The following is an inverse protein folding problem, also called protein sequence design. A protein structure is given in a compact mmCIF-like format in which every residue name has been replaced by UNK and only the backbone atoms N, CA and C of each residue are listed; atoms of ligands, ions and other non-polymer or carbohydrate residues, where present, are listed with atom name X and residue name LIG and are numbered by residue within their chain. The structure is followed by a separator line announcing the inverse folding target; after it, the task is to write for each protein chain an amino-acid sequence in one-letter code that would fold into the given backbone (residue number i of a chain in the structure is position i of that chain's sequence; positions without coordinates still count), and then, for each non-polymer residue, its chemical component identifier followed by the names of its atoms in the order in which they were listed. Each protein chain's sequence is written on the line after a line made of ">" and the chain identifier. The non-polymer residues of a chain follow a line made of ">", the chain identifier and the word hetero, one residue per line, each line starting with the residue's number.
data_IF_424389204394
#
_entry.id   IF_424389204394
#
_cell.length_a   1.000
_cell.length_b   1.000
_cell.length_c   1.000
_cell.angle_alpha   90.00
_cell.angle_beta   90.00
_cell.angle_gamma   90.00
#
_symmetry.space_group_name_H-M   'P 1'
#
loop_
_entity.id
_entity.type
_entity.pdbx_description
1 polymer ?
#
# COMPACT_ATOMS: atom_id res chain seq x y z
N UNK A 1 27.28 -19.96 -5.57
CA UNK A 1 26.92 -21.41 -4.97
C UNK A 1 25.69 -21.13 -4.36
N UNK A 2 25.24 -22.33 -3.95
CA UNK A 2 23.98 -22.69 -3.08
C UNK A 2 24.28 -24.07 -2.24
N UNK A 3 22.95 -23.88 -0.90
CA UNK A 3 22.83 -25.07 -0.33
C UNK A 3 21.47 -24.55 0.23
N UNK A 4 21.04 -26.16 0.35
CA UNK A 4 19.75 -26.17 0.67
C UNK A 4 19.64 -25.72 2.23
N UNK A 5 18.34 -24.62 2.48
CA UNK A 5 18.44 -24.44 3.66
C UNK A 5 17.69 -25.24 4.38
N UNK A 6 17.92 -25.77 6.00
CA UNK A 6 17.78 -26.41 6.95
C UNK A 6 16.07 -25.86 6.77
N UNK A 7 15.45 -27.01 7.40
CA UNK A 7 13.81 -26.51 7.71
C UNK A 7 13.22 -26.32 9.36
N UNK A 8 14.54 -26.68 10.06
CA UNK A 8 14.95 -26.52 11.43
C UNK A 8 15.23 -24.88 11.35
N UNK A 9 16.13 -24.21 10.67
CA UNK A 9 16.19 -22.85 10.77
C UNK A 9 15.46 -22.01 10.32
N UNK A 10 15.06 -22.89 9.22
CA UNK A 10 13.77 -21.57 8.72
C UNK A 10 12.47 -21.39 9.51
N UNK A 11 12.16 -22.67 10.34
CA UNK A 11 11.11 -22.53 11.39
C UNK A 11 11.18 -21.35 12.44
N UNK A 12 12.80 -21.06 12.69
CA UNK A 12 13.04 -20.54 13.48
C UNK A 12 13.32 -18.69 13.26
N UNK A 13 13.53 -18.71 11.64
CA UNK A 13 13.03 -17.45 11.06
C UNK A 13 12.43 -16.23 11.41
N UNK A 14 12.42 -14.71 11.91
CA UNK A 14 11.28 -13.72 11.98
C UNK A 14 10.67 -13.96 10.26
N UNK A 15 10.09 -14.10 9.65
CA UNK A 15 9.52 -14.13 8.10
C UNK A 15 8.70 -12.81 8.56
N UNK A 16 9.26 -11.64 7.45
CA UNK A 16 8.64 -10.65 7.57
C UNK A 16 7.10 -10.39 6.86
N UNK A 17 6.77 -9.42 6.86
CA UNK A 17 5.18 -9.14 6.15
C UNK A 17 5.25 -9.01 4.84
N UNK A 18 6.22 -8.03 4.25
CA UNK A 18 6.69 -8.10 3.02
C UNK A 18 6.72 -9.35 1.92
N UNK A 19 7.39 -10.30 2.97
CA UNK A 19 7.45 -12.05 2.17
C UNK A 19 6.61 -13.05 2.43
N UNK A 20 4.93 -12.17 2.49
CA UNK A 20 4.20 -13.40 3.37
C UNK A 20 3.48 -14.36 2.67
N UNK A 21 4.39 -13.82 1.57
CA UNK A 21 2.88 -14.82 0.66
C UNK A 21 3.57 -16.14 0.11
N UNK A 22 5.05 -16.26 1.00
CA UNK A 22 5.97 -17.20 0.70
C UNK A 22 4.85 -18.38 1.15
N UNK A 23 5.21 -19.62 0.58
CA UNK A 23 4.88 -20.83 1.02
C UNK A 23 6.19 -21.84 1.54
N UNK A 24 5.53 -21.23 2.73
CA UNK A 24 6.83 -21.74 4.10
C UNK A 24 6.92 -23.55 3.86
N UNK A 25 5.89 -24.27 3.24
CA UNK A 25 6.54 -25.77 3.16
C UNK A 25 7.45 -26.23 1.71
N UNK A 26 7.25 -25.16 1.08
CA UNK A 26 8.41 -25.79 0.01
C UNK A 26 9.88 -25.40 0.52
N UNK A 27 10.50 -26.09 -0.32
CA UNK A 27 11.91 -26.32 -0.20
C UNK A 27 12.98 -25.27 -0.61
N UNK A 28 13.67 -25.02 0.13
CA UNK A 28 14.49 -23.57 -0.41
C UNK A 28 16.21 -23.70 -0.07
N UNK A 29 16.94 -23.18 -1.02
CA UNK A 29 17.77 -22.76 -0.85
C UNK A 29 18.27 -21.60 -0.41
N UNK A 30 20.13 -21.63 0.00
CA UNK A 30 20.61 -20.15 0.15
C UNK A 30 21.12 -19.93 -0.69
N UNK A 31 21.13 -18.88 -1.72
CA UNK A 31 22.21 -18.38 -2.41
C UNK A 31 23.09 -17.50 -2.84
N UNK A 32 24.43 -17.75 -2.80
CA UNK A 32 24.71 -16.64 -2.41
C UNK A 32 26.04 -16.37 -3.92
N UNK A 33 25.80 -15.40 -4.51
CA UNK A 33 26.42 -15.37 -5.38
C UNK A 33 26.99 -13.89 -5.67
N UNK A 34 28.06 -13.50 -5.42
CA UNK A 34 29.22 -12.62 -5.22
C UNK A 34 28.56 -11.30 -6.19
N UNK A 35 28.34 -11.55 -7.45
CA UNK A 35 28.24 -10.04 -8.65
C UNK A 35 26.42 -10.20 -8.93
N UNK A 36 25.68 -10.65 -7.64
CA UNK A 36 24.50 -10.36 -7.75
C UNK A 36 23.92 -9.12 -7.23
N UNK A 37 23.47 -8.41 -8.04
CA UNK A 37 23.29 -6.46 -7.57
C UNK A 37 21.51 -6.97 -7.34
N UNK A 38 21.52 -6.65 -5.99
CA UNK A 38 20.11 -6.53 -5.73
C UNK A 38 18.97 -5.94 -6.25
N UNK A 39 18.19 -6.50 -6.64
CA UNK A 39 16.71 -5.88 -7.24
C UNK A 39 15.41 -5.99 -6.47
N UNK A 40 14.84 -5.05 -6.36
CA UNK A 40 13.31 -5.27 -6.12
C UNK A 40 12.90 -6.16 -6.04
N UNK A 41 12.36 -6.58 -4.63
CA UNK A 41 11.44 -7.68 -4.42
C UNK A 41 12.65 -8.99 -3.83
N UNK A 42 13.82 -9.19 -4.47
CA UNK A 42 14.54 -10.16 -4.02
C UNK A 42 14.34 -10.71 -2.28
N UNK A 43 14.29 -11.71 -2.45
CA UNK A 43 13.92 -12.18 -0.73
C UNK A 43 15.34 -12.87 -0.21
N UNK A 44 15.79 -12.43 1.38
CA UNK A 44 17.03 -12.13 1.63
C UNK A 44 17.09 -12.46 3.16
N UNK A 45 17.49 -13.77 3.56
CA UNK A 45 18.16 -14.11 4.45
C UNK A 45 19.22 -13.19 5.34
N UNK A 46 18.80 -12.07 6.24
CA UNK A 46 19.42 -11.36 6.80
C UNK A 46 19.47 -11.35 8.51
N UNK A 47 20.99 -11.12 8.97
CA UNK A 47 21.04 -11.15 10.52
C UNK A 47 21.06 -9.29 10.91
N UNK A 48 20.21 -9.55 12.13
CA UNK A 48 20.54 -8.20 12.48
C UNK A 48 21.74 -7.98 13.21
N UNK A 49 22.70 -7.05 12.96
CA UNK A 49 23.92 -6.04 13.48
C UNK A 49 23.95 -5.06 14.45
N UNK A 50 22.68 -4.71 14.47
CA UNK A 50 22.26 -3.63 15.45
C UNK A 50 21.29 -3.12 15.08
N UNK A 51 20.38 -3.34 16.23
CA UNK A 51 18.92 -2.56 16.30
C UNK A 51 19.08 -1.36 16.92
N UNK A 52 18.54 -0.24 15.59
CA UNK A 52 18.13 1.34 15.84
C UNK A 52 16.40 1.75 15.72
N UNK A 53 16.09 2.05 14.78
CA UNK A 53 14.73 3.08 14.73
C UNK A 53 13.42 1.92 14.53
N UNK A 54 13.97 1.11 13.78
CA UNK A 54 12.88 -0.13 13.68
C UNK A 54 13.35 -1.56 15.11
N UNK A 55 12.60 -1.33 15.86
CA UNK A 55 12.96 -2.51 17.39
C UNK A 55 12.15 -3.72 17.16
N UNK A 56 11.00 -3.58 16.00
CA UNK A 56 9.93 -4.64 15.87
C UNK A 56 9.85 -4.45 14.24
N UNK A 57 10.02 -6.10 13.99
CA UNK A 57 9.54 -6.74 13.02
C UNK A 57 8.26 -7.05 13.13
N UNK A 58 7.33 -6.45 11.67
CA UNK A 58 6.18 -7.04 11.36
C UNK A 58 6.10 -8.41 11.22
N UNK A 59 5.97 -9.32 11.34
CA UNK A 59 5.46 -10.82 10.98
C UNK A 59 4.37 -11.14 10.05
N UNK A 60 4.66 -11.90 9.45
CA UNK A 60 3.04 -12.66 8.08
C UNK A 60 2.09 -12.47 9.28
N UNK A 61 1.88 -12.84 10.55
CA UNK A 61 0.39 -12.94 10.81
C UNK A 61 0.01 -11.55 11.65
N UNK A 62 0.56 -10.49 11.39
CA UNK A 62 0.22 -9.06 11.47
C UNK A 62 1.15 -8.88 13.33
N UNK A 63 1.76 -9.88 13.55
CA UNK A 63 2.45 -9.67 15.31
C UNK A 63 3.95 -8.99 14.66
N UNK A 64 3.97 -8.00 15.99
CA UNK A 64 5.07 -7.27 15.99
C UNK A 64 6.13 -8.05 16.61
N UNK A 65 7.31 -8.68 16.11
CA UNK A 65 7.97 -9.30 17.06
C UNK A 65 9.25 -8.37 17.09
N UNK A 66 10.14 -8.51 18.71
CA UNK A 66 11.06 -7.67 19.06
C UNK A 66 12.41 -8.34 18.13
N UNK A 67 12.84 -7.46 17.98
CA UNK A 67 14.38 -7.55 17.51
C UNK A 67 15.71 -7.06 18.29
N UNK A 68 16.59 -8.49 18.29
CA UNK A 68 17.97 -8.86 18.82
C UNK A 68 19.06 -9.25 17.72
N UNK A 69 19.92 -8.46 18.81
CA UNK A 69 21.35 -8.83 17.92
C UNK A 69 21.55 -9.99 17.60
N UNK A 70 22.18 -10.98 16.24
CA UNK A 70 22.37 -11.78 15.78
C UNK A 70 20.78 -12.59 15.71
N UNK A 71 19.65 -12.20 15.60
CA UNK A 71 18.07 -12.59 14.93
C UNK A 71 18.37 -12.79 13.58
N UNK A 72 18.23 -14.02 12.76
CA UNK A 72 17.87 -14.41 11.57
C UNK A 72 16.12 -13.95 11.07
N UNK A 73 16.44 -12.91 10.34
CA UNK A 73 15.13 -12.56 9.47
C UNK A 73 15.07 -12.63 8.10
N UNK A 74 13.84 -13.68 7.52
CA UNK A 74 13.48 -13.56 5.98
C UNK A 74 12.53 -12.00 5.79
N UNK A 75 12.93 -11.25 4.61
CA UNK A 75 13.00 -9.96 4.66
C UNK A 75 12.77 -10.02 2.72
N UNK A 76 12.69 -8.54 2.09
CA UNK A 76 13.08 -8.21 0.92
C UNK A 76 13.35 -6.81 0.75
N UNK A 77 14.31 -6.78 -0.54
CA UNK A 77 14.83 -5.79 -1.15
C UNK A 77 14.04 -4.85 -1.21
N UNK A 78 14.11 -3.73 -1.59
CA UNK A 78 13.86 -2.22 -2.40
C UNK A 78 13.85 -1.29 -1.56
N UNK A 79 13.53 -0.07 -2.38
CA UNK A 79 13.81 1.41 -2.39
C UNK A 79 12.64 1.63 -1.23
N UNK A 80 12.49 2.87 -0.93
CA UNK A 80 11.71 3.53 -0.08
C UNK A 80 11.61 5.01 0.48
N UNK A 81 10.14 5.63 -0.33
CA UNK A 81 9.87 6.81 0.07
C UNK A 81 9.10 6.74 1.12
N UNK A 82 9.37 7.57 2.11
CA UNK A 82 8.87 7.68 3.79
C UNK A 82 9.00 9.23 3.74
N UNK A 83 8.54 10.19 4.24
CA UNK A 83 9.05 11.84 3.95
C UNK A 83 9.13 11.95 5.89
N UNK A 84 8.60 10.88 6.87
CA UNK A 84 8.70 11.36 7.91
C UNK A 84 9.37 9.87 8.76
N UNK A 85 10.34 9.16 7.45
CA UNK A 85 10.98 8.19 8.18
C UNK A 85 12.16 8.20 7.53
N UNK A 86 12.68 7.38 6.08
CA UNK A 86 13.18 7.24 5.61
C UNK A 86 13.63 6.90 4.23
N UNK A 87 14.11 7.55 3.38
CA UNK A 87 14.40 7.68 2.03
C UNK A 87 15.76 6.56 1.98
N UNK A 88 15.24 5.59 1.17
CA UNK A 88 15.90 4.59 0.86
C UNK A 88 16.58 4.07 -0.77
N UNK A 89 17.54 3.60 -1.18
CA UNK A 89 17.74 2.95 -2.18
C UNK A 89 18.11 1.55 -2.29
N UNK A 90 18.19 0.75 -3.44
CA UNK A 90 18.04 -0.40 -3.60
C UNK A 90 20.17 -0.25 -3.13
N UNK A 91 20.83 -1.28 -2.39
CA UNK A 91 22.32 -1.32 -2.64
C UNK A 91 22.55 -2.07 -3.52
N UNK A 92 23.74 -1.11 -4.13
CA UNK A 92 25.01 -1.61 -4.92
C UNK A 92 25.06 -3.46 -4.79
N UNK A 93 25.17 -3.73 -3.97
CA UNK A 93 25.64 -4.74 -3.83
C UNK A 93 25.07 -5.75 -2.43
N UNK A 94 24.96 -7.31 -2.23
CA UNK A 94 24.75 -8.18 -1.17
C UNK A 94 25.25 -7.51 0.33
N UNK A 95 26.03 -6.57 0.61
CA UNK A 95 27.04 -5.72 1.71
C UNK A 95 25.78 -5.75 2.85
N UNK A 96 26.68 -5.11 3.26
CA UNK A 96 25.99 -4.53 4.94
C UNK A 96 24.29 -3.36 4.74
N UNK A 97 23.72 -3.09 5.19
CA UNK A 97 22.23 -2.34 4.65
C UNK A 97 21.76 -2.42 5.82
N UNK A 98 20.47 -1.40 5.47
CA UNK A 98 19.56 -1.15 6.70
C UNK A 98 17.88 -1.90 6.45
N UNK A 99 17.43 -2.06 7.39
CA UNK A 99 15.86 -2.60 7.84
C UNK A 99 15.56 -0.69 7.51
N UNK A 100 15.03 -0.54 6.42
CA UNK A 100 14.49 0.46 6.19
C UNK A 100 12.63 0.60 6.17
N UNK A 101 12.08 -0.32 6.53
CA UNK A 101 10.41 -0.78 6.77
C UNK A 101 10.66 -1.60 7.71
N UNK A 102 9.17 -1.15 9.06
CA UNK A 102 9.11 -2.66 9.99
C UNK A 102 8.46 -4.07 9.60
N UNK A 103 7.62 -3.32 7.95
CA UNK A 103 7.11 -4.86 7.46
C UNK A 103 8.47 -5.60 6.86
N UNK A 104 9.71 -5.48 7.00
CA UNK A 104 10.86 -6.13 6.36
C UNK A 104 11.59 -6.09 5.06
N UNK A 105 11.75 -4.59 4.78
CA UNK A 105 12.10 -4.04 4.06
C UNK A 105 13.56 -3.66 3.86
N UNK A 106 14.55 -4.03 3.52
CA UNK A 106 15.77 -3.80 3.20
C UNK A 106 16.14 -2.82 2.08
N UNK A 107 17.23 -1.85 2.41
CA UNK A 107 17.55 -0.58 1.31
C UNK A 107 18.89 0.30 2.01
N UNK A 108 19.39 0.61 1.52
CA UNK A 108 20.63 1.83 1.77
C UNK A 108 19.82 3.12 2.24
N UNK A 109 20.12 3.71 3.49
CA UNK A 109 19.21 4.97 3.50
C UNK A 109 20.05 6.07 2.90
N UNK A 110 19.65 6.81 2.03
CA UNK A 110 19.99 8.33 1.58
C UNK A 110 19.45 9.09 2.23
N UNK A 111 18.38 9.47 2.69
CA UNK A 111 17.90 10.51 3.84
C UNK A 111 17.35 10.17 4.69
N UNK A 112 17.10 10.83 6.07
CA UNK A 112 16.57 10.36 7.11
C UNK A 112 15.70 11.94 7.77
N UNK A 113 14.39 11.30 8.48
CA UNK A 113 13.98 12.66 8.87
C UNK A 113 14.60 13.32 10.12
N UNK A 114 14.71 14.35 10.36
CA UNK A 114 15.55 14.81 11.60
C UNK A 114 14.77 14.20 12.80
N UNK A 115 13.59 13.95 12.80
CA UNK A 115 12.48 12.89 14.18
C UNK A 115 13.05 11.60 14.29
N UNK A 116 13.97 11.36 13.34
CA UNK A 116 13.51 9.84 13.44
C UNK A 116 15.60 8.97 13.58
N UNK A 117 15.56 7.95 14.33
CA UNK A 117 17.05 7.84 15.01
C UNK A 117 17.64 7.09 13.95
N UNK A 118 19.03 6.73 13.85
CA UNK A 118 19.82 5.85 13.05
C UNK A 118 19.09 4.59 12.53
N UNK A 119 18.74 3.25 11.93
CA UNK A 119 18.00 2.18 11.32
C UNK A 119 19.14 1.47 12.05
N UNK A 120 17.92 0.25 12.26
CA UNK A 120 18.36 -0.60 12.77
C UNK A 120 19.74 -1.30 11.43
N UNK A 121 20.41 -1.93 11.81
CA UNK A 121 21.04 -2.46 10.74
C UNK A 121 21.18 -3.95 10.61
N UNK A 122 21.46 -4.67 8.81
CA UNK A 122 21.76 -5.88 8.77
C UNK A 122 22.86 -6.05 8.25
N UNK A 123 23.05 -7.80 8.14
CA UNK A 123 24.19 -8.05 7.43
C UNK A 123 23.44 -9.45 6.07
N UNK A 124 22.90 -9.37 5.01
CA UNK A 124 22.89 -10.16 4.43
C UNK A 124 23.49 -11.29 4.41
N UNK A 125 22.79 -12.50 4.43
CA UNK A 125 23.55 -13.76 4.61
C UNK A 125 23.61 -14.29 3.12
N UNK A 126 22.27 -14.09 2.86
CA UNK A 126 22.18 -15.26 1.09
C UNK A 126 20.62 -14.49 0.62
N UNK A 127 21.04 -14.97 -0.84
CA UNK A 127 19.71 -14.74 -1.42
C UNK A 127 18.78 -16.05 -1.29
N UNK A 128 17.50 -15.94 -0.89
CA UNK A 128 16.31 -17.45 -1.04
C UNK A 128 16.29 -17.54 -2.43
N UNK A 129 16.28 -18.96 -2.02
CA UNK A 129 16.44 -19.47 -4.01
C UNK A 129 15.19 -20.52 -3.74
N UNK A 130 14.44 -21.49 -4.83
CA UNK A 130 13.83 -22.48 -4.85
C UNK A 130 14.89 -23.43 -4.57
N UNK A 131 14.29 -24.70 -4.95
CA UNK A 131 14.93 -25.82 -5.35
C UNK A 131 15.93 -26.11 -6.37
N UNK A 132 15.96 -25.38 -7.12
CA UNK A 132 16.97 -25.18 -8.75
C UNK A 132 17.95 -24.44 -8.25
N UNK A 133 18.16 -23.34 -7.05
CA UNK A 133 18.73 -22.05 -6.75
C UNK A 133 18.59 -21.53 -7.45
N UNK A 134 17.48 -21.32 -8.26
CA UNK A 134 16.77 -19.56 -8.61
C UNK A 134 16.10 -18.94 -7.51
N UNK A 135 16.65 -17.77 -7.31
CA UNK A 135 16.31 -16.66 -6.41
C UNK A 135 14.93 -16.36 -6.65
N UNK A 136 14.24 -16.61 -5.73
CA UNK A 136 12.77 -16.54 -5.30
C UNK A 136 12.82 -14.60 -5.06
N UNK A 137 12.09 -13.81 -5.82
CA UNK A 137 11.74 -12.85 -5.99
C UNK A 137 10.06 -12.47 -5.28
N UNK A 138 9.22 -11.37 -4.44
CA UNK A 138 8.33 -11.08 -4.50
C UNK A 138 7.26 -10.72 -5.02
N UNK A 139 7.61 -10.80 -6.22
CA UNK A 139 6.94 -11.00 -7.95
C UNK A 139 6.64 -12.11 -8.13
N UNK A 140 7.23 -13.34 -7.73
CA UNK A 140 6.73 -14.98 -7.64
C UNK A 140 6.01 -14.82 -7.00
N UNK A 141 5.47 -14.23 -6.32
CA UNK A 141 4.45 -14.40 -4.98
C UNK A 141 3.37 -13.74 -4.89
N UNK A 142 3.04 -13.35 -6.41
CA UNK A 142 2.04 -12.43 -7.05
C UNK A 142 0.98 -13.19 -6.99
N UNK A 143 -0.39 -12.48 -6.88
CA UNK A 143 -1.36 -13.66 -6.92
C UNK A 143 -1.67 -13.58 -8.54
N UNK A 144 -1.86 -14.65 -9.25
CA UNK A 144 -2.03 -14.96 -10.56
C UNK A 144 -3.59 -14.27 -11.48
N UNK A 145 -3.54 -14.33 -12.59
CA UNK A 145 -4.93 -13.90 -12.85
C UNK A 145 -6.17 -13.98 -11.95
N UNK A 146 -6.92 -12.89 -12.15
CA UNK A 146 -7.68 -13.23 -11.50
C UNK A 146 -9.71 -13.76 -12.34
N UNK A 147 -10.51 -14.57 -11.29
CA UNK A 147 -11.70 -15.04 -12.05
C UNK A 147 -12.46 -13.85 -12.62
N UNK A 148 -13.09 -13.33 -14.27
CA UNK A 148 -13.84 -12.99 -14.75
C UNK A 148 -14.89 -12.59 -13.32
N UNK A 149 -15.75 -11.76 -13.34
CA UNK A 149 -16.09 -10.93 -12.53
C UNK A 149 -17.50 -10.73 -13.26
N UNK A 150 -18.76 -10.93 -12.84
CA UNK A 150 -19.94 -10.66 -13.46
C UNK A 150 -20.24 -9.60 -13.34
N UNK A 151 -20.41 -8.39 -12.30
CA UNK A 151 -20.46 -7.08 -12.23
C UNK A 151 -19.07 -6.13 -12.01
N UNK A 152 -19.42 -5.02 -12.21
CA UNK A 152 -17.84 -3.49 -11.73
C UNK A 152 -19.16 -2.74 -10.64
N UNK A 153 -18.19 -3.25 -9.52
CA UNK A 153 -18.76 -2.33 -8.23
C UNK A 153 -18.27 -1.44 -7.86
N UNK A 154 -18.97 0.17 -7.77
CA UNK A 154 -18.67 1.52 -7.81
C UNK A 154 -17.32 1.00 -6.98
N UNK A 155 -16.12 2.16 -7.42
CA UNK A 155 -14.93 2.01 -6.62
C UNK A 155 -14.44 3.71 -6.53
N UNK A 156 -14.30 3.14 -5.12
CA UNK A 156 -13.76 4.61 -4.22
C UNK A 156 -12.07 4.68 -4.60
N UNK A 157 -11.53 5.70 -4.64
CA UNK A 157 -9.97 6.05 -5.00
C UNK A 157 -9.76 7.25 -3.44
N UNK A 158 -8.99 6.96 -2.76
CA UNK A 158 -8.42 7.71 -1.35
C UNK A 158 -6.88 8.03 -1.61
N UNK A 159 -6.84 9.33 -2.22
CA UNK A 159 -5.40 10.10 -2.69
C UNK A 159 -5.05 11.12 -1.35
N UNK A 160 -4.67 11.81 -1.08
CA UNK A 160 -3.96 12.39 0.09
C UNK A 160 -3.17 13.65 -0.30
N UNK A 161 -2.92 14.69 0.64
CA UNK A 161 -1.77 15.78 0.46
C UNK A 161 0.03 15.35 0.67
N UNK A 162 -0.26 13.92 1.71
CA UNK A 162 1.10 13.55 1.98
C UNK A 162 0.64 12.07 2.56
N UNK A 163 1.90 11.60 3.00
CA UNK A 163 1.88 10.73 3.95
C UNK A 163 1.47 11.34 5.47
N UNK A 164 0.84 10.10 6.47
CA UNK A 164 -0.28 10.87 7.31
C UNK A 164 -1.63 11.82 7.52
N UNK A 165 -1.64 12.59 6.28
CA UNK A 165 -2.74 13.05 6.16
C UNK A 165 -4.13 11.93 6.32
N UNK A 166 -3.90 11.12 6.65
CA UNK A 166 -5.07 10.31 7.10
C UNK A 166 -6.25 9.22 6.07
N UNK A 167 -4.97 9.02 4.89
CA UNK A 167 -6.25 8.00 4.25
C UNK A 167 -6.31 7.17 4.66
N UNK A 168 -5.75 6.24 5.63
CA UNK A 168 -6.13 5.09 6.19
C UNK A 168 -7.05 4.70 6.68
N UNK A 169 -7.05 6.27 7.71
CA UNK A 169 -8.42 6.45 8.29
C UNK A 169 -9.67 6.73 7.52
N UNK A 170 -9.76 7.14 6.68
CA UNK A 170 -10.59 7.80 5.74
C UNK A 170 -11.42 6.55 4.96
N UNK A 171 -10.30 5.39 4.69
CA UNK A 171 -10.76 4.23 3.93
C UNK A 171 -11.18 3.71 4.74
N UNK A 172 -10.45 3.06 6.02
CA UNK A 172 -11.32 2.51 7.16
C UNK A 172 -12.56 3.31 7.84
N UNK A 173 -12.97 4.39 7.84
CA UNK A 173 -14.36 4.61 8.10
C UNK A 173 -15.24 4.82 6.58
N UNK A 174 -15.35 4.56 5.70
CA UNK A 174 -16.28 4.78 4.49
C UNK A 174 -16.08 3.22 4.29
N UNK A 175 -15.28 2.06 4.40
CA UNK A 175 -15.12 0.41 4.52
C UNK A 175 -16.35 0.40 5.58
N UNK A 176 -15.76 1.02 6.85
CA UNK A 176 -17.22 0.55 8.31
C UNK A 176 -18.53 1.09 8.17
N UNK A 177 -18.83 2.27 6.87
CA UNK A 177 -20.23 3.07 6.66
C UNK A 177 -20.71 2.05 6.02
N UNK A 178 -19.87 1.59 4.87
CA UNK A 178 -20.88 0.98 3.94
C UNK A 178 -20.68 -0.52 4.38
N UNK A 179 -19.97 -0.96 5.11
CA UNK A 179 -19.89 -2.27 5.66
C UNK A 179 -21.71 -2.36 7.18
N UNK A 180 -21.61 -0.91 7.91
CA UNK A 180 -22.53 -1.17 8.26
C UNK A 180 -23.98 -0.86 7.69
N UNK A 181 -24.15 -0.35 6.56
CA UNK A 181 -25.09 -0.28 5.20
C UNK A 181 -25.74 -1.57 4.66
N UNK A 182 -25.23 -2.76 4.99
CA UNK A 182 -25.24 -4.04 4.60
C UNK A 182 -24.51 -4.35 3.70
N UNK A 183 -23.60 -3.88 3.11
CA UNK A 183 -22.64 -3.75 1.68
C UNK A 183 -21.49 -4.73 2.20
N UNK A 184 -21.25 -5.74 1.17
CA UNK A 184 -19.95 -6.72 1.28
C UNK A 184 -18.94 -5.65 0.56
N UNK A 185 -17.91 -5.26 1.22
CA UNK A 185 -16.90 -4.07 0.70
C UNK A 185 -15.62 -4.52 0.75
N UNK A 186 -14.60 -4.32 -0.56
CA UNK A 186 -13.49 -4.39 -0.66
C UNK A 186 -12.78 -3.62 -0.50
N UNK A 187 -11.55 -3.87 0.23
CA UNK A 187 -10.65 -2.82 0.14
C UNK A 187 -8.70 -2.85 -0.36
N UNK A 188 -7.94 -2.07 -0.75
CA UNK A 188 -6.88 -2.35 -0.65
C UNK A 188 -6.22 -0.98 -0.93
N UNK A 189 -4.58 -1.33 -0.43
CA UNK A 189 -3.87 -0.23 -0.50
C UNK A 189 -2.97 -0.40 -2.22
N UNK A 190 -2.78 0.51 -2.35
CA UNK A 190 -1.97 0.09 -4.37
C UNK A 190 -0.86 0.10 -4.68
N UNK A 191 -0.48 1.43 -3.46
CA UNK A 191 0.99 1.76 -3.50
C UNK A 191 1.60 1.82 -1.88
N UNK A 192 2.51 1.79 -1.74
CA UNK A 192 3.65 2.06 -0.73
C UNK A 192 4.48 0.98 -0.26
N UNK A 193 4.70 1.23 0.95
CA UNK A 193 5.51 0.09 1.46
C UNK A 193 5.42 -0.98 2.02
N UNK A 194 5.95 -2.47 2.28
CA UNK A 194 5.38 -3.62 2.76
C UNK A 194 5.04 -2.98 4.58
N UNK A 195 3.73 -3.27 5.00
CA UNK A 195 3.56 -3.13 6.37
C UNK A 195 1.70 -3.74 6.58
N UNK A 196 1.46 -4.12 7.35
CA UNK A 196 0.09 -5.36 7.65
C UNK A 196 -1.12 -4.09 8.29
N UNK A 197 -0.67 -2.85 8.56
CA UNK A 197 -1.21 -2.15 9.72
C UNK A 197 -2.58 -1.88 8.62
N UNK A 198 -2.42 -1.29 7.18
CA UNK A 198 -3.41 -1.44 6.51
C UNK A 198 -4.62 -1.87 6.53
N UNK A 199 -4.08 -3.33 5.77
CA UNK A 199 -5.12 -4.52 5.37
C UNK A 199 -5.74 -4.86 6.68
N UNK A 200 -5.11 -5.02 7.18
CA UNK A 200 -5.40 -5.49 8.64
C UNK A 200 -6.74 -4.29 9.71
N UNK A 201 -6.40 -3.01 9.22
CA UNK A 201 -7.58 -2.11 9.67
C UNK A 201 -8.46 -2.50 8.74
N UNK A 202 -8.43 -2.38 7.61
CA UNK A 202 -9.59 -2.55 6.80
C UNK A 202 -10.48 -3.70 7.11
N UNK A 203 -9.74 -4.92 7.17
CA UNK A 203 -10.53 -6.06 7.62
C UNK A 203 -11.05 -5.66 9.28
N UNK A 204 -10.43 -5.13 10.20
CA UNK A 204 -11.45 -4.56 11.44
C UNK A 204 -12.02 -3.59 11.15
N UNK A 205 -12.61 -2.85 9.99
CA UNK A 205 -13.06 -1.94 10.10
C UNK A 205 -14.57 -2.67 8.92
N UNK A 206 -14.31 -4.33 8.99
CA UNK A 206 -15.76 -4.71 8.29
C UNK A 206 -15.29 -5.55 5.91
N UNK A 207 -14.23 -4.76 6.01
CA UNK A 207 -14.28 -5.26 4.42
C UNK A 207 -14.05 -6.97 4.52
N UNK A 208 -14.22 -7.66 3.94
CA UNK A 208 -14.32 -8.89 3.19
C UNK A 208 -13.62 -9.41 2.64
N UNK A 209 -12.83 -8.70 2.12
CA UNK A 209 -11.44 -9.12 1.39
C UNK A 209 -10.60 -7.80 1.79
N UNK A 210 -9.45 -7.75 2.39
CA UNK A 210 -7.97 -6.35 2.51
C UNK A 210 -6.80 -7.37 1.83
N UNK A 211 -6.64 -6.42 0.75
CA UNK A 211 -5.49 -6.89 0.07
C UNK A 211 -4.21 -5.19 -0.18
N UNK A 212 -3.00 -5.63 -0.19
CA UNK A 212 -2.23 -4.66 -0.63
C UNK A 212 -1.28 -4.74 -1.90
N UNK A 213 0.00 -3.76 -2.59
CA UNK A 213 0.64 -4.15 -3.41
C UNK A 213 1.58 -5.13 -3.43
N UNK A 214 1.48 -5.72 -2.06
CA UNK A 214 2.67 -6.88 -1.99
C UNK A 214 1.76 -8.49 -2.35
N UNK A 215 0.45 -8.03 -2.24
CA UNK A 215 -0.68 -9.24 -3.04
C UNK A 215 -0.42 -9.15 -4.52
N UNK A 216 -0.23 -7.83 -5.06
CA UNK A 216 0.64 -8.00 -6.67
C UNK A 216 2.00 -7.53 -6.70
N UNK A 217 2.20 -8.43 -5.89
CA UNK A 217 4.26 -9.02 -5.75
C UNK A 217 4.99 -7.87 -5.92
N UNK A 218 4.85 -7.08 -4.97
CA UNK A 218 5.31 -5.60 -4.98
C UNK A 218 5.84 -5.30 -3.16
N UNK A 219 7.44 -5.53 -2.82
CA UNK A 219 7.46 -5.23 -1.60
C UNK A 219 7.38 -3.63 -1.50
N UNK A 220 7.80 -3.00 -2.17
CA UNK A 220 7.36 -1.52 -1.92
C UNK A 220 7.27 -0.79 -3.68
N UNK A 221 6.41 0.40 -3.67
CA UNK A 221 5.65 0.50 -5.11
C UNK A 221 6.91 1.78 -5.44
N UNK A 222 7.74 2.36 -4.53
CA UNK A 222 8.79 3.16 -4.86
C UNK A 222 9.85 2.94 -5.93
N UNK A 223 10.48 3.85 -6.91
CA UNK A 223 11.13 3.57 -8.58
C UNK A 223 10.70 2.24 -8.67
N UNK A 224 9.24 1.92 -8.79
CA UNK A 224 8.72 0.73 -9.57
C UNK A 224 8.23 1.49 -10.92
N UNK A 225 8.29 0.41 -12.21
CA UNK A 225 7.84 1.42 -13.62
C UNK A 225 6.54 1.57 -13.40
N UNK A 226 6.12 2.79 -13.87
CA UNK A 226 4.77 3.29 -14.00
C UNK A 226 3.86 2.00 -13.61
N UNK A 227 4.28 1.47 -15.30
CA UNK A 227 2.86 0.43 -15.90
C UNK A 227 2.92 -0.52 -14.92
N UNK A 228 3.48 -1.08 -13.98
CA UNK A 228 3.68 -1.76 -13.13
C UNK A 228 3.40 -1.79 -12.60
N UNK A 229 2.38 -0.68 -11.47
CA UNK A 229 1.74 0.22 -11.01
C UNK A 229 0.33 -0.01 -11.05
N UNK A 230 0.49 0.39 -12.49
CA UNK A 230 -0.96 0.08 -13.12
C UNK A 230 -1.64 -0.89 -13.36
N UNK A 231 -0.95 -2.36 -13.41
CA UNK A 231 -0.93 -3.79 -13.63
C UNK A 231 -1.23 -4.06 -12.66
N UNK A 232 -0.55 -3.81 -11.45
CA UNK A 232 -0.54 -4.07 -9.54
C UNK A 232 -1.90 -3.40 -9.28
N UNK A 233 -2.16 -2.28 -9.52
CA UNK A 233 -3.19 -1.63 -9.22
C UNK A 233 -4.92 -2.54 -9.82
N UNK A 234 -4.85 -2.20 -11.28
CA UNK A 234 -5.59 -3.46 -12.11
C UNK A 234 -5.80 -4.70 -11.51
N UNK A 235 -4.76 -5.85 -11.05
CA UNK A 235 -4.78 -6.69 -10.33
C UNK A 235 -5.62 -6.75 -9.17
N UNK A 236 -4.99 -5.90 -8.51
CA UNK A 236 -5.85 -6.11 -6.93
C UNK A 236 -7.43 -5.87 -7.05
N UNK A 237 -7.47 -4.75 -7.67
CA UNK A 237 -9.33 -4.40 -8.19
C UNK A 237 -10.17 -5.69 -8.93
N UNK A 238 -9.06 -5.92 -9.38
CA UNK A 238 -10.11 -7.72 -10.61
C UNK A 238 -10.04 -8.74 -9.73
N UNK A 239 -9.06 -8.73 -8.31
CA UNK A 239 -9.43 -9.88 -7.38
C UNK A 239 -10.04 -9.14 -6.22
N UNK A 240 -10.59 -8.03 -5.92
CA UNK A 240 -11.72 -7.69 -5.17
C UNK A 240 -12.94 -7.92 -5.79
N UNK A 241 -13.00 -7.69 -6.84
CA UNK A 241 -14.29 -7.77 -7.90
C UNK A 241 -14.66 -9.49 -8.05
N UNK A 242 -13.69 -10.22 -8.54
CA UNK A 242 -14.33 -11.49 -8.11
C UNK A 242 -14.54 -11.98 -7.03
N UNK A 243 -14.15 -11.76 -5.60
CA UNK A 243 -15.13 -11.84 -4.50
C UNK A 243 -16.38 -11.65 -3.93
N UNK A 244 -17.29 -10.62 -5.65
CA UNK A 244 -18.49 -10.51 -4.84
C UNK A 244 -18.98 -9.68 -4.18
N UNK A 245 -17.76 -8.59 -4.25
CA UNK A 245 -18.24 -7.52 -3.40
C UNK A 245 -18.93 -6.21 -4.25
N UNK A 246 -19.86 -5.48 -3.01
CA UNK A 246 -20.84 -4.15 -3.85
C UNK A 246 -20.34 -2.95 -3.52
N UNK A 247 -19.21 -2.72 -3.21
CA UNK A 247 -17.99 -1.65 -3.27
C UNK A 247 -17.07 -2.10 -3.29
N UNK A 248 -16.27 -1.22 -3.46
CA UNK A 248 -14.44 -1.26 -3.45
C UNK A 248 -13.82 -0.09 -3.14
N UNK A 249 -12.98 -0.12 -1.96
CA UNK A 249 -12.18 1.30 -1.36
C UNK A 249 -10.73 0.79 -1.85
N UNK A 250 -9.91 1.70 -2.60
CA UNK A 250 -8.59 1.86 -2.83
C UNK A 250 -8.32 3.14 -2.40
N UNK A 251 -6.70 3.04 -1.64
CA UNK A 251 -5.84 3.68 -1.16
C UNK A 251 -5.16 3.70 -2.20
N UNK A 252 -4.19 5.31 -2.25
CA UNK A 252 -3.26 5.12 -2.63
C UNK A 252 -2.64 6.10 -1.86
N UNK A 253 -1.35 5.56 -1.29
CA UNK A 253 0.05 5.93 -0.39
C UNK A 253 0.46 7.31 -0.58
N UNK A 254 1.19 7.93 0.11
CA UNK A 254 1.85 9.27 -0.06
C UNK A 254 1.26 10.57 -0.42
N UNK A 255 1.05 11.25 -1.01
CA UNK A 255 1.29 12.72 -1.21
C UNK A 255 1.03 12.58 -2.84
N UNK A 256 -0.30 13.50 -3.40
CA UNK A 256 -0.69 13.48 -4.52
C UNK A 256 0.60 14.49 -5.66
N UNK A 257 1.68 15.21 -4.47
CA UNK A 257 2.80 15.21 -5.61
C UNK A 257 4.36 14.68 -5.51
N UNK A 258 3.70 13.38 -4.86
CA UNK A 258 4.70 12.16 -5.23
C UNK A 258 4.86 11.71 -6.54
N UNK A 259 5.94 11.69 -7.65
CA UNK A 259 5.86 11.56 -8.71
C UNK A 259 5.04 9.93 -9.21
N UNK A 260 5.04 9.38 -8.79
CA UNK A 260 4.82 7.60 -9.11
C UNK A 260 2.84 8.18 -8.67
N UNK A 261 2.70 8.73 -7.85
CA UNK A 261 1.44 8.68 -7.27
C UNK A 261 0.47 9.88 -8.16
N UNK A 262 1.11 11.12 -8.27
CA UNK A 262 0.69 11.78 -9.28
C UNK A 262 0.62 11.47 -10.76
N UNK A 263 1.69 10.15 -11.59
CA UNK A 263 1.96 9.53 -12.81
C UNK A 263 0.60 8.43 -12.54
N UNK A 264 0.23 7.86 -11.84
CA UNK A 264 -0.68 6.72 -11.46
C UNK A 264 -2.05 7.18 -11.50
N UNK A 265 -2.25 8.71 -10.95
CA UNK A 265 -3.84 9.11 -10.66
C UNK A 265 -4.01 10.19 -12.51
N UNK A 266 -2.85 10.37 -12.48
CA UNK A 266 -3.19 10.50 -14.62
C UNK A 266 -3.17 9.73 -15.52
N UNK A 267 -3.41 8.37 -14.97
CA UNK A 267 -3.72 7.40 -16.30
C UNK A 267 -5.28 6.83 -16.42
N UNK A 268 -5.10 6.67 -17.87
CA UNK A 268 -6.71 6.34 -18.10
C UNK A 268 -7.45 5.04 -17.50
N UNK A 269 -6.32 4.20 -17.44
CA UNK A 269 -6.39 3.22 -16.96
C UNK A 269 -7.00 2.95 -15.37
N UNK A 270 -6.49 3.56 -14.16
CA UNK A 270 -7.10 4.00 -13.26
C UNK A 270 -8.71 4.86 -13.13
N UNK A 271 -8.29 6.24 -14.33
CA UNK A 271 -9.31 6.77 -14.15
C UNK A 271 -10.06 6.03 -14.12
N UNK A 272 -10.98 5.11 -15.48
CA UNK A 272 -11.84 4.48 -15.93
C UNK A 272 -12.20 3.40 -14.69
N UNK A 273 -11.60 2.78 -13.69
CA UNK A 273 -11.58 1.78 -12.50
C UNK A 273 -12.43 2.78 -11.50
N UNK A 274 -12.15 4.10 -11.59
CA UNK A 274 -12.67 4.98 -10.35
C UNK A 274 -14.10 5.73 -10.71
N UNK A 275 -14.94 5.48 -9.62
CA UNK A 275 -16.15 5.73 -9.59
C UNK A 275 -16.40 6.91 -8.61
N UNK A 276 -15.43 7.55 -7.95
CA UNK A 276 -15.31 8.22 -7.19
C UNK A 276 -14.07 8.72 -6.16
N UNK A 277 -13.97 9.62 -5.87
CA UNK A 277 -12.45 10.32 -5.34
C UNK A 277 -12.91 10.96 -3.71
N UNK A 278 -11.77 10.27 -2.41
CA UNK A 278 -11.84 10.91 -1.98
C UNK A 278 -10.87 11.07 -1.15
N UNK A 279 -10.65 12.71 -1.16
CA UNK A 279 -9.22 13.53 -1.42
C UNK A 279 -9.12 13.18 0.29
N UNK A 280 -8.17 12.46 1.29
CA UNK A 280 -7.60 13.28 2.50
C UNK A 280 -6.46 14.10 2.11
N UNK A 281 -6.64 15.28 3.47
CA UNK A 281 -6.00 16.20 3.64
C UNK A 281 -5.62 16.46 4.93
N UNK A 282 -3.98 17.36 4.66
CA UNK A 282 -3.24 17.26 6.37
C UNK A 282 -4.24 18.72 6.81
N UNK A 283 -4.20 19.68 6.04
CA UNK A 283 -4.84 21.07 6.51
C UNK A 283 -5.88 21.79 5.11
N UNK A 284 -6.12 22.94 5.29
CA UNK A 284 -7.12 23.92 4.48
C UNK A 284 -6.54 24.10 2.97
N UNK A 285 -5.57 24.59 3.11
CA UNK A 285 -4.92 24.56 2.44
C UNK A 285 -4.31 23.36 1.17
N UNK A 286 -3.77 22.39 1.41
CA UNK A 286 -3.45 21.46 0.89
C UNK A 286 -5.03 20.46 0.39
N UNK A 287 -6.07 20.88 1.22
CA UNK A 287 -7.57 20.22 0.51
C UNK A 287 -8.03 21.43 -0.81
N UNK A 288 -7.66 22.81 -0.69
CA UNK A 288 -7.87 23.53 -1.58
C UNK A 288 -7.30 23.14 -3.23
N UNK A 289 -5.84 23.03 -3.13
CA UNK A 289 -5.08 22.65 -4.03
C UNK A 289 -4.78 20.96 -4.80
N UNK A 290 -5.42 20.09 -3.39
CA UNK A 290 -5.83 18.79 -3.97
C UNK A 290 -7.22 18.44 -4.69
N UNK A 291 -8.02 19.46 -4.60
CA UNK A 291 -9.23 19.28 -5.10
C UNK A 291 -9.58 19.76 -6.53
N UNK A 292 -8.72 20.95 -6.62
CA UNK A 292 -8.13 21.45 -7.54
C UNK A 292 -7.42 20.90 -8.86
N UNK A 293 -6.48 19.90 -8.08
CA UNK A 293 -5.17 19.53 -8.89
C UNK A 293 -6.14 18.05 -9.75
N UNK A 294 -7.34 17.15 -8.81
CA UNK A 294 -7.90 16.46 -9.34
C UNK A 294 -8.98 16.52 -9.96
N UNK A 295 -9.54 17.90 -9.84
CA UNK A 295 -10.49 17.97 -11.03
C UNK A 295 -9.97 18.57 -12.62
N UNK A 296 -8.69 19.46 -12.39
CA UNK A 296 -8.11 19.57 -13.21
C UNK A 296 -7.88 18.10 -14.24
N UNK A 297 -7.34 17.33 -13.45
CA UNK A 297 -7.22 15.76 -14.08
C UNK A 297 -8.92 14.97 -14.34
N UNK A 298 -9.24 15.73 -14.45
CA UNK A 298 -11.12 14.83 -14.37
C UNK A 298 -11.27 13.84 -13.77
N UNK A 299 -10.63 13.80 -12.42
CA UNK A 299 -11.30 13.44 -11.53
C UNK A 299 -12.80 13.55 -10.87
N UNK A 300 -13.61 12.50 -10.37
CA UNK A 300 -15.13 12.65 -9.60
C UNK A 300 -14.61 12.68 -8.37
N UNK A 301 -14.19 13.52 -8.00
CA UNK A 301 -14.11 14.21 -6.29
C UNK A 301 -14.96 14.22 -5.54
N UNK A 302 -15.82 13.56 -4.78
CA UNK A 302 -16.87 13.25 -3.72
C UNK A 302 -17.35 14.55 -2.51
N UNK A 303 -16.02 14.07 -2.16
CA UNK A 303 -15.79 14.71 -0.68
C UNK A 303 -14.33 15.01 -0.30
N UNK A 304 -13.85 15.87 0.44
CA UNK A 304 -12.93 16.00 1.86
C UNK A 304 -12.71 15.49 2.78
N UNK A 305 -11.65 14.52 3.03
CA UNK A 305 -11.44 14.12 4.89
C UNK A 305 -10.42 14.07 5.20
N UNK A 306 -9.81 13.83 5.94
CA UNK A 306 -8.22 13.27 6.25
C UNK A 306 -8.22 14.08 7.86
N UNK A 307 -6.99 14.59 8.17
CA UNK A 307 -6.41 15.39 9.31
C UNK A 307 -7.31 16.44 9.80
N UNK A 308 -7.47 17.37 8.53
CA UNK A 308 -7.71 18.74 8.84
C UNK A 308 -8.74 18.47 9.49
N UNK A 309 -9.81 17.37 9.64
CA UNK A 309 -10.84 17.33 10.39
C UNK A 309 -11.23 17.22 11.42
N UNK A 310 -9.67 17.17 12.37
CA UNK A 310 -9.32 17.11 13.47
C UNK A 310 -9.57 18.68 14.18
N UNK A 311 -9.86 19.79 13.36
CA UNK A 311 -10.13 21.09 13.47
C UNK A 311 -10.96 21.73 12.95
N UNK A 312 -12.01 22.28 13.72
CA UNK A 312 -13.28 22.50 13.31
C UNK A 312 -12.98 24.06 12.34
N UNK A 313 -11.70 24.92 13.08
CA UNK A 313 -11.26 25.92 12.32
C UNK A 313 -10.95 25.58 10.46
N UNK A 314 -10.01 24.77 10.25
CA UNK A 314 -9.48 24.33 9.32
C UNK A 314 -10.43 23.66 8.28
N UNK A 315 -11.58 23.02 9.43
CA UNK A 315 -13.12 22.20 8.38
C UNK A 315 -13.40 24.00 7.17
N UNK A 316 -13.59 24.69 8.51
CA UNK A 316 -14.86 25.93 8.14
C UNK A 316 -13.69 26.67 7.10
N UNK A 317 -12.12 26.51 6.88
CA UNK A 317 -11.45 27.27 6.03
C UNK A 317 -11.81 26.83 4.57
N UNK A 318 -11.58 25.04 4.91
CA UNK A 318 -11.95 24.50 4.05
C UNK A 318 -13.01 24.65 3.22
N UNK A 319 -13.74 24.84 3.66
CA UNK A 319 -15.81 24.41 3.59
C UNK A 319 -15.84 25.79 2.47
N UNK A 320 -15.41 27.04 3.10
CA UNK A 320 -15.01 28.45 2.29
C UNK A 320 -14.51 28.24 0.87
N UNK A 321 -13.85 27.53 0.44
CA UNK A 321 -13.48 27.36 -0.88
C UNK A 321 -13.70 26.22 -1.46
N UNK A 322 -14.15 25.10 -1.09
CA UNK A 322 -14.24 23.84 -1.84
C UNK A 322 -16.24 24.01 -1.87
N UNK A 323 -15.84 23.38 -3.51
CA UNK A 323 -17.37 22.65 -4.29
C UNK A 323 -17.59 21.44 -3.71
N UNK A 324 -16.84 20.67 -2.87
CA UNK A 324 -17.08 19.33 -2.18
C UNK A 324 -17.40 19.42 -0.58
N UNK A 325 -18.01 18.59 -0.26
CA UNK A 325 -18.37 18.57 1.58
C UNK A 325 -17.27 18.15 2.08
N UNK A 326 -16.94 18.43 3.13
CA UNK A 326 -15.56 18.33 3.84
C UNK A 326 -16.56 17.32 5.15
N UNK A 327 -16.04 15.89 5.31
CA UNK A 327 -16.43 14.65 6.47
C UNK A 327 -15.42 14.42 7.47
N UNK A 328 -15.56 14.42 9.31
CA UNK A 328 -14.91 13.58 9.48
C UNK A 328 -15.07 12.08 9.48
N UNK A 329 -13.81 11.47 10.27
CA UNK A 329 -13.82 9.69 10.52
C UNK A 329 -15.66 9.54 10.90
N UNK A 330 -16.42 9.91 11.99
CA UNK A 330 -17.44 9.46 12.40
C UNK A 330 -18.58 10.22 11.30
N UNK A 331 -18.16 10.96 10.42
CA UNK A 331 -19.41 11.39 9.22
C UNK A 331 -19.47 9.84 8.27
N UNK A 332 -18.05 9.74 8.15
CA UNK A 332 -18.02 8.37 6.90
C UNK A 332 -18.14 7.03 7.23
N UNK A 333 -18.07 6.67 8.71
CA UNK A 333 -18.70 5.55 9.75
C UNK A 333 -19.73 5.51 9.73
N UNK A 334 -20.92 6.68 9.10
CA UNK A 334 -22.36 6.51 8.93
C UNK A 334 -22.84 5.81 8.11
N UNK A 335 -23.92 4.70 8.25
CA UNK A 335 -24.13 4.00 6.93
C UNK A 335 -24.97 4.57 6.30
N UNK A 336 -25.70 5.76 6.63
CA UNK A 336 -26.72 6.65 5.49
C UNK A 336 -26.09 7.32 5.06
N UNK A 337 -24.45 7.96 5.31
CA UNK A 337 -23.89 8.94 4.39
C UNK A 337 -22.83 8.13 3.62
N UNK A 338 -22.41 6.81 4.33
CA UNK A 338 -21.70 6.14 3.13
C UNK A 338 -22.55 5.46 1.84
N UNK A 339 -24.17 5.16 1.87
CA UNK A 339 -24.83 4.93 0.74
C UNK A 339 -24.92 5.95 0.39
N UNK A 340 -25.44 7.40 0.56
CA UNK A 340 -25.22 8.43 -0.55
C UNK A 340 -24.00 8.73 -1.09
N UNK A 341 -22.66 8.49 -0.65
CA UNK A 341 -21.38 8.60 -1.29
C UNK A 341 -21.42 7.23 -2.78
N UNK A 342 -22.29 6.01 -2.44
CA UNK A 342 -22.14 4.93 -3.11
C UNK A 342 -23.43 5.24 -4.50
N UNK A 343 -24.01 6.31 -3.79
CA UNK A 343 -24.96 6.55 -5.11
C UNK A 343 -24.62 7.64 -5.65
N UNK A 344 -23.93 8.31 -5.03
CA UNK A 344 -23.29 9.59 -6.11
C UNK A 344 -22.54 9.20 -6.99
N UNK A 345 -21.34 8.12 -6.53
CA UNK A 345 -20.18 7.73 -7.37
C UNK A 345 -21.09 6.39 -8.47
N UNK A 346 -22.19 6.29 -8.50
CA UNK A 346 -22.69 5.38 -9.19
C UNK A 346 -23.27 6.56 -10.56
N UNK A 347 -24.15 7.41 -9.69
CA UNK A 347 -24.47 8.49 -10.77
C UNK A 347 -23.34 9.06 -11.80
N UNK A 348 -22.22 9.57 -11.54
CA UNK A 348 -21.39 10.10 -12.25
C UNK A 348 -20.77 9.26 -12.90
N UNK A 349 -20.53 7.78 -13.11
CA UNK A 349 -20.44 6.55 -13.90
C UNK A 349 -21.24 6.75 -15.08
N UNK A 350 -22.65 6.77 -14.69
CA UNK A 350 -23.97 7.03 -15.39
C UNK A 350 -23.49 7.73 -16.86
N UNK A 351 -23.21 9.17 -16.48
CA UNK A 351 -23.12 10.50 -16.93
C UNK A 351 -21.88 10.57 -18.25
N UNK A 352 -20.92 10.03 -17.57
CA UNK A 352 -19.96 9.37 -18.37
C UNK A 352 -20.05 8.91 -19.74
N UNK A 353 -20.90 7.37 -19.68
CA UNK A 353 -20.79 6.73 -20.37
C UNK A 353 -21.94 7.40 -21.08
N UNK A 354 -23.08 8.13 -21.31
CA UNK A 354 -23.84 8.87 -21.50
C UNK A 354 -23.53 9.92 -22.73
N UNK A 355 -22.36 10.24 -21.93
CA UNK A 355 -21.32 11.43 -22.76
C UNK A 355 -20.81 10.92 -24.32
N UNK A 356 -20.02 9.96 -23.83
CA UNK A 356 -18.80 8.74 -25.07
C UNK A 356 -20.08 8.34 -25.94
N UNK A 357 -21.31 8.12 -25.32
CA UNK A 357 -22.42 7.68 -26.70
C UNK A 357 -22.67 8.81 -26.98
N UNK A 358 -23.00 10.05 -27.15
CA UNK A 358 -23.46 10.73 -27.44
C UNK A 358 -22.01 11.76 -28.41
N UNK A 359 -20.71 11.51 -28.69
CA UNK A 359 -19.75 12.09 -28.79
C UNK A 359 -19.65 11.83 -30.19
#
# INVERSE_FOLDING_TARGET
>A
MFATLDPARLDRLKTAYAVRNLDREASFTLVHHADHQPTHGDVVLAEITKVGYHQLLELTDGRKARLYVGDEVLVAYGARYAPDHFEAELPDDLGACDLVAAGGVLGKVRSRNAAVSAPTTVRPLGLLGDASGRIINVSDLALGTPVSALRVPPTFVVVGTSMNSGKTTTVASLVHGLTRAGLRVGAAKVTGTAAGGDPWLFRDSGAVIALDFTDAGMATTFRIPLDRLVDGALLLHGHLMARGVDAIVLEVADGLLQPETAQLMDRPEIRRITSGVLFAAADSSGALYGVQRLRAGNHPVLAVSGLLTTSPLAVREAQAGLDVPVYGALDLQSPALAGELLRRATAEVLMDEVGEVMA
#
